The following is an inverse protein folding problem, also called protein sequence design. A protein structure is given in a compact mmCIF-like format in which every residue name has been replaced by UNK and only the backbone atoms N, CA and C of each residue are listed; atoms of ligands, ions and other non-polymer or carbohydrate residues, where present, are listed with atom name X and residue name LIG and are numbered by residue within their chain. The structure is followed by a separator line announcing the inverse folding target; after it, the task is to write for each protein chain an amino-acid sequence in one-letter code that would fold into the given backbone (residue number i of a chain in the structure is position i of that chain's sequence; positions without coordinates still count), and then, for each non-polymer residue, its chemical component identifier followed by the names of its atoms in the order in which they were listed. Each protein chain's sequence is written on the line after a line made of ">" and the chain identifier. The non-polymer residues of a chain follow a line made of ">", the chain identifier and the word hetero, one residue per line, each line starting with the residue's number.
data_IF_800008445979
#
_entry.id   IF_800008445979
#
_cell.length_a   1.000
_cell.length_b   1.000
_cell.length_c   1.000
_cell.angle_alpha   90.00
_cell.angle_beta   90.00
_cell.angle_gamma   90.00
#
_symmetry.space_group_name_H-M   'P 1'
#
loop_
_entity.id
_entity.type
_entity.pdbx_description
1 polymer ?
#
# COMPACT_ATOMS: atom_id res chain seq x y z
N UNK A 1 22.96 20.51 -13.54
CA UNK A 1 22.04 20.62 -14.15
C UNK A 1 21.74 19.05 -12.96
N UNK A 2 20.75 19.87 -11.66
CA UNK A 2 20.46 18.84 -10.73
C UNK A 2 19.19 18.07 -11.55
N UNK A 3 19.23 16.66 -11.24
CA UNK A 3 18.48 15.78 -11.79
C UNK A 3 17.94 15.77 -10.47
N UNK A 4 16.40 15.75 -10.17
CA UNK A 4 15.78 15.42 -9.01
C UNK A 4 15.70 13.44 -8.93
N UNK A 5 16.68 13.23 -7.98
CA UNK A 5 16.69 11.34 -8.30
C UNK A 5 15.44 11.18 -7.19
N UNK A 6 14.70 11.79 -7.00
CA UNK A 6 13.87 11.63 -5.40
C UNK A 6 12.56 10.42 -5.59
N UNK A 7 13.06 10.03 -6.59
CA UNK A 7 11.76 8.73 -7.26
C UNK A 7 12.24 7.36 -7.36
N UNK A 8 12.28 6.18 -6.29
CA UNK A 8 12.51 5.10 -6.76
C UNK A 8 12.36 4.65 -7.88
N UNK A 9 12.63 2.84 -8.36
CA UNK A 9 11.95 2.34 -9.38
C UNK A 9 10.61 2.33 -9.13
N UNK A 10 10.31 2.01 -10.70
CA UNK A 10 8.34 1.54 -10.36
C UNK A 10 8.31 -0.01 -9.70
N UNK A 11 7.70 -0.19 -8.79
CA UNK A 11 7.07 -1.59 -8.91
C UNK A 11 5.85 -2.27 -9.18
N UNK A 12 4.89 -1.39 -8.94
CA UNK A 12 3.59 -1.96 -9.36
C UNK A 12 2.81 -1.03 -9.65
N UNK A 13 1.61 -1.27 -10.35
CA UNK A 13 0.37 -0.52 -10.62
C UNK A 13 -0.52 -1.02 -10.19
N UNK A 14 -1.37 -0.99 -9.52
CA UNK A 14 -3.15 -1.39 -8.92
C UNK A 14 -4.07 -0.55 -9.65
N UNK A 15 -5.03 -1.18 -10.58
CA UNK A 15 -6.02 -0.44 -10.89
C UNK A 15 -7.49 -0.63 -9.57
N UNK A 16 -7.58 0.26 -9.21
CA UNK A 16 -8.68 -0.09 -7.92
C UNK A 16 -9.91 0.51 -8.68
N UNK A 17 -11.38 -0.17 -8.28
CA UNK A 17 -12.78 -0.28 -8.59
C UNK A 17 -13.65 0.06 -7.16
N UNK A 18 -14.57 0.66 -7.68
CA UNK A 18 -15.19 1.35 -6.23
C UNK A 18 -16.23 -0.23 -5.92
N UNK A 19 -15.86 -0.35 -4.41
CA UNK A 19 -16.87 -1.79 -4.37
C UNK A 19 -18.27 -1.61 -4.04
N UNK A 20 -19.20 -3.00 -4.97
CA UNK A 20 -20.71 -2.85 -5.22
C UNK A 20 -20.89 -2.99 -3.40
N UNK A 21 -22.53 -1.98 -3.58
CA UNK A 21 -23.21 -1.79 -2.71
C UNK A 21 -23.67 -3.14 -1.63
N UNK A 22 -23.01 -3.21 -0.20
CA UNK A 22 -23.09 -4.48 0.58
C UNK A 22 -22.08 -5.04 0.45
N UNK A 23 -20.66 -4.73 0.05
CA UNK A 23 -19.06 -5.39 0.24
C UNK A 23 -19.21 -4.46 1.23
N UNK A 24 -17.93 -5.04 2.02
CA UNK A 24 -17.04 -4.37 3.34
C UNK A 24 -15.98 -3.33 2.66
N UNK A 25 -15.93 -3.15 2.09
CA UNK A 25 -14.61 -2.41 1.04
C UNK A 25 -15.48 -1.52 0.37
N UNK A 26 -14.40 -0.44 0.35
CA UNK A 26 -15.07 1.16 -0.23
C UNK A 26 -14.35 0.96 -2.35
N UNK A 27 -13.40 0.13 -2.00
CA UNK A 27 -12.26 -0.15 -3.25
C UNK A 27 -11.55 -0.73 -2.95
N UNK A 28 -11.64 -2.15 -4.21
CA UNK A 28 -10.66 -2.82 -4.34
C UNK A 28 -10.27 -3.26 -5.41
N UNK A 29 -8.77 -3.55 -5.53
CA UNK A 29 -8.10 -3.88 -6.71
C UNK A 29 -6.79 -4.49 -6.80
N UNK A 30 -6.15 -5.18 -7.59
CA UNK A 30 -4.77 -6.00 -7.79
C UNK A 30 -4.38 -5.16 -9.01
N UNK A 31 -3.11 -5.75 -8.69
CA UNK A 31 -1.91 -5.91 -10.32
C UNK A 31 -2.64 -6.72 -11.23
N UNK A 32 -2.58 -6.07 -12.94
CA UNK A 32 -2.65 -7.08 -13.43
C UNK A 32 -2.22 -8.89 -13.31
N UNK A 33 -2.75 -9.11 -14.48
CA UNK A 33 -2.69 -10.85 -14.60
C UNK A 33 -0.96 -10.61 -15.04
N UNK A 34 -0.24 -11.59 -14.54
CA UNK A 34 1.36 -11.73 -14.61
C UNK A 34 2.08 -10.95 -13.92
N UNK A 35 1.12 -9.97 -12.81
CA UNK A 35 2.50 -9.13 -11.91
C UNK A 35 2.89 -8.21 -12.59
N UNK A 36 4.35 -7.83 -11.84
CA UNK A 36 5.13 -6.70 -12.32
C UNK A 36 6.75 -7.51 -12.14
N UNK A 37 7.93 -7.43 -12.69
CA UNK A 37 9.15 -8.05 -12.39
C UNK A 37 9.66 -7.50 -11.19
N UNK A 38 9.69 -8.49 -10.69
CA UNK A 38 10.72 -8.53 -9.10
C UNK A 38 11.85 -9.56 -8.96
N UNK A 39 12.82 -9.03 -8.33
CA UNK A 39 14.22 -10.30 -8.51
C UNK A 39 14.67 -10.08 -6.78
N UNK A 40 13.58 -10.13 -5.96
CA UNK A 40 13.94 -10.44 -4.28
C UNK A 40 13.55 -11.77 -4.12
N UNK A 41 15.10 -12.12 -3.41
CA UNK A 41 14.53 -13.64 -2.81
C UNK A 41 14.41 -14.63 -4.00
N UNK A 42 14.99 -14.55 -5.09
CA UNK A 42 14.49 -15.62 -5.87
C UNK A 42 13.11 -15.33 -7.02
N UNK A 43 12.31 -14.15 -6.79
CA UNK A 43 11.41 -13.81 -7.49
C UNK A 43 11.24 -13.48 -9.15
N UNK A 44 10.70 -13.53 -9.76
CA UNK A 44 10.53 -13.13 -11.00
C UNK A 44 9.98 -12.28 -11.56
N UNK A 45 8.49 -12.42 -10.55
CA UNK A 45 7.38 -11.10 -10.11
C UNK A 45 6.81 -11.06 -9.39
N UNK A 46 5.64 -10.15 -9.14
CA UNK A 46 5.55 -10.15 -7.77
C UNK A 46 3.63 -9.53 -7.91
N UNK A 47 2.74 -9.70 -7.20
CA UNK A 47 1.41 -9.31 -7.32
C UNK A 47 1.38 -8.30 -6.51
N UNK A 48 0.46 -7.39 -6.17
CA UNK A 48 -0.29 -7.15 -5.05
C UNK A 48 -1.66 -6.44 -5.02
N UNK A 49 -2.05 -7.03 -4.30
CA UNK A 49 -3.92 -6.80 -4.09
C UNK A 49 -4.12 -5.57 -2.67
N UNK A 50 -4.83 -4.57 -2.85
CA UNK A 50 -5.19 -3.63 -2.36
C UNK A 50 -6.65 -3.65 -2.09
N UNK A 51 -7.16 -3.62 -0.72
CA UNK A 51 -8.93 -2.99 -0.84
C UNK A 51 -8.75 -1.51 0.57
N UNK A 52 -9.27 -0.76 0.45
CA UNK A 52 -9.61 0.48 1.15
C UNK A 52 -11.14 0.03 1.73
N UNK A 53 -10.99 -0.06 3.00
CA UNK A 53 -12.30 0.12 3.83
C UNK A 53 -12.74 0.81 4.34
N UNK A 54 -13.82 0.86 5.02
CA UNK A 54 -14.52 2.00 5.98
C UNK A 54 -13.08 2.23 7.34
N UNK A 55 -13.59 3.69 7.82
CA UNK A 55 -13.16 3.76 9.09
C UNK A 55 -11.60 3.32 9.18
N UNK A 56 -10.95 4.37 7.95
CA UNK A 56 -9.41 4.60 7.78
C UNK A 56 -8.35 2.86 7.46
N UNK A 57 -9.13 1.31 7.19
CA UNK A 57 -8.63 0.23 7.50
C UNK A 57 -8.52 -0.12 5.79
N UNK A 58 -7.17 -0.62 5.66
CA UNK A 58 -6.66 -0.91 4.08
C UNK A 58 -5.64 -1.91 4.59
N UNK A 59 -6.64 -2.93 3.29
CA UNK A 59 -5.93 -4.27 3.48
C UNK A 59 -4.93 -4.45 2.18
N UNK A 60 -3.76 -5.08 2.52
CA UNK A 60 -2.27 -5.03 1.51
C UNK A 60 -2.21 -6.35 0.99
N UNK A 61 -2.12 -6.86 0.35
CA UNK A 61 -1.67 -8.28 0.07
C UNK A 61 -0.10 -8.03 -1.12
N UNK A 62 1.04 -7.95 -0.86
CA UNK A 62 1.87 -7.67 -1.43
C UNK A 62 3.19 -9.31 -1.58
N UNK A 63 3.17 -10.36 -2.61
CA UNK A 63 3.32 -11.16 -2.94
C UNK A 63 4.52 -11.59 -3.80
N UNK A 64 6.12 -12.21 -3.63
CA UNK A 64 6.42 -12.35 -5.14
C UNK A 64 6.40 -13.95 -5.06
N UNK A 65 7.06 -14.33 -6.66
CA UNK A 65 7.35 -15.68 -7.35
C UNK A 65 7.83 -15.87 -8.14
N UNK A 66 8.65 -16.94 -8.27
CA UNK A 66 9.31 -17.46 -9.03
C UNK A 66 8.50 -17.54 -10.35
N UNK A 67 9.42 -18.40 -11.47
CA UNK A 67 8.85 -18.83 -12.53
C UNK A 67 8.14 -19.67 -12.63
N UNK A 68 8.18 -20.94 -11.88
CA UNK A 68 7.55 -22.10 -11.41
C UNK A 68 5.99 -21.31 -11.22
N UNK A 69 6.08 -20.43 -10.66
CA UNK A 69 4.66 -19.51 -9.98
C UNK A 69 4.52 -20.16 -8.67
N UNK A 70 5.85 -20.70 -7.78
CA UNK A 70 5.70 -20.55 -6.46
C UNK A 70 6.23 -19.36 -5.86
N UNK A 71 5.36 -19.13 -4.02
CA UNK A 71 4.71 -18.38 -3.77
C UNK A 71 6.64 -18.16 -2.76
N UNK A 72 7.81 -17.22 -3.48
CA UNK A 72 8.82 -17.16 -2.63
C UNK A 72 8.96 -16.30 -1.21
N UNK A 73 8.07 -15.09 -1.33
CA UNK A 73 8.21 -13.84 -0.55
C UNK A 73 6.61 -13.12 -0.05
N UNK A 74 6.18 -12.81 0.88
CA UNK A 74 4.59 -12.26 1.31
C UNK A 74 4.13 -13.12 2.18
N UNK A 75 3.09 -12.80 2.82
CA UNK A 75 2.32 -13.75 3.56
C UNK A 75 1.61 -14.56 2.43
N UNK A 76 1.45 -15.88 3.19
CA UNK A 76 0.35 -16.85 2.14
C UNK A 76 -1.07 -17.04 2.70
N UNK A 77 -1.29 -16.89 4.20
CA UNK A 77 -2.91 -16.85 4.52
C UNK A 77 -3.64 -15.61 3.90
N UNK A 78 -3.16 -14.61 3.85
CA UNK A 78 -4.26 -13.51 3.69
C UNK A 78 -3.62 -11.90 3.32
N UNK A 79 -4.00 -10.77 3.01
CA UNK A 79 -3.55 -9.72 3.52
C UNK A 79 -3.27 -9.39 4.58
N UNK A 80 -2.00 -8.00 5.01
CA UNK A 80 -2.22 -7.64 6.39
C UNK A 80 -3.25 -6.33 6.32
N UNK A 81 -3.78 -6.72 7.80
CA UNK A 81 -4.94 -5.80 8.01
C UNK A 81 -4.02 -4.84 8.48
N UNK A 82 -4.47 -3.38 8.07
CA UNK A 82 -3.94 -2.05 8.54
C UNK A 82 -5.19 -1.77 8.95
N UNK A 83 -4.93 -1.23 10.54
CA UNK A 83 -5.98 -0.21 11.38
C UNK A 83 -5.92 1.08 11.75
N UNK A 84 -6.31 2.39 11.53
CA UNK A 84 -5.55 3.05 12.86
C UNK A 84 -5.22 3.18 13.95
N UNK A 85 -4.06 3.65 14.33
CA UNK A 85 -3.87 3.32 16.03
C UNK A 85 -4.66 4.45 16.86
N UNK A 86 -5.15 3.77 17.79
CA UNK A 86 -6.01 4.66 18.56
C UNK A 86 -5.42 5.52 18.61
N UNK A 87 -6.24 6.95 18.66
CA UNK A 87 -5.91 8.44 18.94
C UNK A 87 -4.93 8.32 20.26
N UNK A 88 -4.42 8.50 20.14
CA UNK A 88 -2.68 8.48 20.89
C UNK A 88 -3.15 9.99 21.97
N UNK A 89 -3.34 10.17 23.08
CA UNK A 89 -3.12 11.89 23.53
C UNK A 89 -1.60 12.10 23.70
N UNK A 90 -1.18 11.71 22.43
CA UNK A 90 -0.28 12.82 21.48
C UNK A 90 -0.50 13.96 21.70
N UNK A 91 -0.47 15.27 22.83
CA UNK A 91 -0.15 16.32 22.18
C UNK A 91 0.16 16.49 20.88
N UNK A 92 -0.03 17.28 19.97
CA UNK A 92 0.69 17.74 19.10
C UNK A 92 1.91 18.57 19.24
N UNK A 93 2.79 18.12 19.09
CA UNK A 93 4.72 18.46 19.82
C UNK A 93 4.81 18.43 18.52
N UNK A 94 4.03 18.79 17.29
CA UNK A 94 4.30 19.63 16.13
C UNK A 94 3.48 20.45 15.50
N UNK A 95 2.92 21.87 16.27
CA UNK A 95 2.20 22.77 15.74
C UNK A 95 3.19 23.16 14.98
N UNK A 96 3.71 23.72 13.69
CA UNK A 96 4.13 24.63 13.25
C UNK A 96 3.05 25.93 12.92
N UNK A 97 3.74 26.92 13.58
CA UNK A 97 3.36 28.33 13.18
C UNK A 97 2.16 28.67 14.12
N UNK A 98 2.87 29.14 15.71
CA UNK A 98 2.14 30.06 16.25
C UNK A 98 3.12 31.45 15.40
N UNK A 99 1.97 32.15 14.24
CA UNK A 99 2.05 33.25 14.16
C UNK A 99 1.06 34.21 15.37
N UNK A 100 2.04 34.91 15.98
CA UNK A 100 1.56 35.85 16.87
C UNK A 100 0.91 37.38 15.78
N UNK A 101 0.07 37.74 16.61
CA UNK A 101 -0.63 38.84 15.26
C UNK A 101 0.11 40.02 15.45
N UNK A 102 0.33 40.54 14.99
CA UNK A 102 1.33 41.75 15.13
C UNK A 102 0.31 43.17 16.21
N UNK A 103 1.44 43.88 16.70
CA UNK A 103 0.46 44.59 17.88
C UNK A 103 -0.66 45.96 16.63
#
# INVERSE_FOLDING_TARGET
>A
MYFVQDIAEHLTTIYLKRCERGKRCLYEGSTPSGGFPNSWSGATYCTSELAVLKNNEIHIWDRGYDDEGNQVWGVKEGPYEFKPAPASSSNDMFSPLNFAPPL
#
